data_IF_181109706917
#
_entry.id   IF_181109706917
#
_cell.length_a   1.000
_cell.length_b   1.000
_cell.length_c   1.000
_cell.angle_alpha   90.00
_cell.angle_beta   90.00
_cell.angle_gamma   90.00
#
_symmetry.space_group_name_H-M   'P 1'
#
loop_
_entity.id
_entity.type
_entity.pdbx_description
1 polymer ?
#
# COMPACT_ATOMS: atom_id res chain seq x y z
N UNK A 1 39.55 34.19 75.70
CA UNK A 1 39.77 32.90 74.47
C UNK A 1 38.07 32.61 74.35
N UNK A 2 38.05 33.17 73.24
CA UNK A 2 36.67 32.95 72.30
C UNK A 2 36.44 31.64 71.30
N UNK A 3 35.81 30.63 71.97
CA UNK A 3 35.09 29.30 71.17
C UNK A 3 34.90 29.81 69.71
N UNK A 4 34.97 28.96 68.20
CA UNK A 4 34.56 29.35 67.29
C UNK A 4 32.88 28.83 67.48
N UNK A 5 32.36 29.13 66.57
CA UNK A 5 31.13 29.30 65.84
C UNK A 5 30.57 28.04 65.51
N UNK A 6 29.88 26.89 66.28
CA UNK A 6 28.65 25.70 65.46
C UNK A 6 29.17 25.79 64.49
N UNK A 7 29.38 24.67 63.74
CA UNK A 7 28.44 24.74 61.98
C UNK A 7 27.10 24.40 61.84
N UNK A 8 26.46 25.04 60.46
CA UNK A 8 24.95 24.69 60.81
C UNK A 8 24.29 23.34 60.63
N UNK A 9 23.15 23.34 61.26
CA UNK A 9 22.75 21.79 60.94
C UNK A 9 22.35 21.99 59.50
N UNK A 10 22.53 21.22 58.70
CA UNK A 10 22.20 20.99 57.41
C UNK A 10 20.64 20.09 57.36
N UNK A 11 19.74 20.64 57.26
CA UNK A 11 18.28 20.21 56.87
C UNK A 11 18.06 19.37 55.84
N UNK A 12 18.25 18.07 55.95
CA UNK A 12 17.96 17.41 54.35
C UNK A 12 16.33 17.32 53.80
N UNK A 13 16.54 18.35 53.49
CA UNK A 13 14.81 17.78 52.43
C UNK A 13 15.18 16.60 51.56
N UNK A 14 14.22 15.49 52.27
CA UNK A 14 13.96 14.09 51.82
C UNK A 14 13.46 14.37 50.53
N UNK A 15 13.84 14.25 49.28
CA UNK A 15 13.52 14.47 47.83
C UNK A 15 12.76 13.28 47.97
N UNK A 16 11.28 13.45 47.61
CA UNK A 16 10.86 12.55 47.21
C UNK A 16 11.30 11.76 45.95
N UNK A 17 11.43 10.33 46.35
CA UNK A 17 11.74 9.40 45.28
C UNK A 17 10.81 9.64 43.89
N UNK A 18 11.24 9.71 42.85
CA UNK A 18 10.26 9.91 41.41
C UNK A 18 9.41 8.91 41.30
N UNK A 19 8.24 8.65 41.80
CA UNK A 19 7.35 8.09 41.07
C UNK A 19 7.28 7.24 40.35
N UNK A 20 8.01 5.78 39.76
CA UNK A 20 8.25 5.09 38.74
C UNK A 20 6.61 4.68 38.33
N UNK A 21 5.85 4.88 37.37
CA UNK A 21 4.84 4.35 36.91
C UNK A 21 5.37 3.46 35.88
N UNK A 22 4.82 2.19 35.85
CA UNK A 22 4.96 0.91 34.69
C UNK A 22 5.01 2.08 33.66
N UNK A 23 5.90 1.67 32.82
CA UNK A 23 5.57 1.98 30.84
C UNK A 23 4.08 1.89 30.43
N UNK A 24 3.21 0.64 30.60
CA UNK A 24 1.88 0.72 30.30
C UNK A 24 1.25 -0.08 31.53
N UNK A 25 -0.15 0.63 30.96
CA UNK A 25 -1.06 -0.43 31.94
C UNK A 25 -2.17 -1.55 31.17
N UNK A 26 -2.23 -2.77 31.59
CA UNK A 26 -3.85 -3.74 31.02
C UNK A 26 -4.60 -3.47 32.27
N UNK A 27 -5.87 -3.04 31.63
CA UNK A 27 -7.02 -3.07 33.11
C UNK A 27 -7.84 -3.84 32.04
N UNK A 28 -8.42 -5.14 32.91
CA UNK A 28 -9.86 -5.42 32.75
C UNK A 28 -10.85 -4.77 33.03
N UNK A 29 -11.94 -4.91 32.50
CA UNK A 29 -13.15 -4.72 33.06
C UNK A 29 -14.61 -5.33 32.48
N UNK A 30 -15.03 -5.71 33.80
CA UNK A 30 -16.19 -6.27 33.53
C UNK A 30 -17.48 -5.60 32.69
N UNK A 31 -18.41 -5.67 32.21
CA UNK A 31 -19.32 -5.43 31.23
C UNK A 31 -20.72 -5.52 31.86
N UNK A 32 -20.48 -6.42 32.96
CA UNK A 32 -22.09 -6.98 33.10
C UNK A 32 -22.62 -5.73 34.37
N UNK A 33 -22.73 -4.95 34.78
CA UNK A 33 -22.78 -3.58 34.82
C UNK A 33 -22.53 -3.06 34.48
N UNK A 34 -23.81 -1.65 33.36
CA UNK A 34 -23.28 -0.25 32.69
C UNK A 34 -22.26 0.60 33.64
N UNK A 35 -21.63 1.43 33.03
CA UNK A 35 -21.15 1.95 33.71
C UNK A 35 -21.77 3.35 32.84
N UNK A 36 -22.67 3.80 33.59
CA UNK A 36 -23.55 5.31 32.97
C UNK A 36 -22.99 6.35 32.80
N UNK A 37 -23.04 7.14 31.96
CA UNK A 37 -22.41 8.45 31.86
C UNK A 37 -22.33 9.59 33.19
N UNK A 38 -21.69 10.59 33.32
CA UNK A 38 -20.08 10.46 32.13
C UNK A 38 -19.52 9.36 32.63
N UNK A 39 -19.54 8.63 32.93
CA UNK A 39 -18.03 7.12 33.15
C UNK A 39 -18.24 7.15 34.67
N UNK A 40 -17.23 5.58 34.88
CA UNK A 40 -16.76 5.77 35.73
C UNK A 40 -15.06 6.50 36.16
N UNK A 41 -14.88 7.02 37.34
CA UNK A 41 -13.35 7.86 37.25
C UNK A 41 -12.02 6.60 37.49
N UNK A 42 -11.36 6.76 36.94
CA UNK A 42 -10.13 5.83 37.06
C UNK A 42 -8.94 6.86 36.93
N UNK A 43 -8.07 6.51 37.62
CA UNK A 43 -7.00 7.79 38.42
C UNK A 43 -5.59 6.53 37.55
N UNK A 44 -5.61 6.78 36.31
CA UNK A 44 -4.77 6.24 35.31
C UNK A 44 -4.28 6.95 34.41
N UNK A 45 -2.49 7.41 34.95
CA UNK A 45 -1.99 8.30 33.65
C UNK A 45 -1.43 7.55 32.60
N UNK A 46 -1.45 8.00 31.45
CA UNK A 46 -1.25 7.85 30.32
C UNK A 46 -1.20 9.03 29.10
N UNK A 47 -1.15 8.66 27.70
CA UNK A 47 -1.00 9.31 26.66
C UNK A 47 -1.37 8.54 25.05
N UNK A 48 -1.60 7.03 25.56
CA UNK A 48 -2.01 6.15 24.64
C UNK A 48 -3.04 5.27 25.23
N UNK A 49 -4.17 4.94 24.45
CA UNK A 49 -5.49 4.08 25.23
C UNK A 49 -5.92 3.39 23.73
N UNK A 50 -5.72 1.91 23.97
CA UNK A 50 -6.33 0.58 22.95
C UNK A 50 -7.21 0.17 23.70
N UNK A 51 -8.59 -0.12 23.20
CA UNK A 51 -9.68 -0.85 23.66
C UNK A 51 -9.68 -2.24 22.88
N UNK A 52 -10.01 -3.19 23.82
CA UNK A 52 -10.54 -4.53 23.25
C UNK A 52 -11.97 -5.37 24.08
N UNK A 53 -12.63 -5.68 23.19
CA UNK A 53 -13.43 -6.40 23.84
C UNK A 53 -14.07 -7.81 23.66
N UNK A 54 -15.01 -8.74 24.15
CA UNK A 54 -14.99 -9.94 23.32
C UNK A 54 -16.92 -9.93 23.44
N UNK A 55 -16.98 -8.28 23.40
CA UNK A 55 -18.35 -7.82 23.05
C UNK A 55 -18.51 -6.95 22.15
N UNK A 56 -18.94 -5.79 22.16
CA UNK A 56 -19.05 -4.33 20.88
C UNK A 56 -18.59 -3.59 22.12
N UNK A 57 -17.93 -2.14 21.03
CA UNK A 57 -17.42 -1.09 21.57
C UNK A 57 -18.63 -0.21 21.31
N UNK A 58 -19.17 -0.57 20.70
CA UNK A 58 -20.69 0.55 20.36
C UNK A 58 -20.86 1.11 21.78
N UNK A 59 -21.39 1.93 21.82
CA UNK A 59 -21.91 2.32 23.18
C UNK A 59 -20.59 2.87 24.09
N UNK A 60 -19.21 2.61 24.16
CA UNK A 60 -18.49 2.61 25.15
C UNK A 60 -17.76 4.15 24.55
N UNK A 61 -17.78 5.16 26.08
CA UNK A 61 -17.00 6.32 25.52
C UNK A 61 -15.73 6.51 27.13
N UNK A 62 -15.00 7.35 26.43
CA UNK A 62 -13.63 7.83 27.61
C UNK A 62 -14.08 9.30 27.50
N UNK A 63 -13.99 9.96 28.52
CA UNK A 63 -13.82 11.36 28.93
C UNK A 63 -12.40 11.45 29.79
N UNK A 64 -11.47 12.34 29.24
CA UNK A 64 -10.21 12.43 29.71
C UNK A 64 -10.39 13.90 30.68
N UNK A 65 -9.52 13.90 31.42
CA UNK A 65 -9.51 14.40 32.57
C UNK A 65 -10.81 15.47 33.67
N UNK A 66 -11.55 15.44 33.09
CA UNK A 66 -13.30 15.87 33.65
C UNK A 66 -14.47 15.01 33.19
N UNK A 67 -15.00 14.93 33.66
CA UNK A 67 -16.67 14.23 33.55
C UNK A 67 -17.52 15.02 32.59
N UNK A 68 -16.95 16.57 32.14
CA UNK A 68 -17.77 17.18 31.37
C UNK A 68 -16.75 17.59 30.39
N UNK A 69 -15.99 16.42 29.84
CA UNK A 69 -15.02 16.94 28.64
C UNK A 69 -15.89 16.00 27.31
N UNK A 70 -15.75 16.00 26.12
CA UNK A 70 -15.80 15.63 25.15
C UNK A 70 -15.76 13.79 25.19
N UNK A 71 -17.39 12.99 24.86
CA UNK A 71 -17.23 12.15 24.96
C UNK A 71 -16.52 11.23 23.69
N UNK A 72 -15.51 10.34 23.97
CA UNK A 72 -14.24 9.48 22.82
C UNK A 72 -14.80 8.42 22.49
N UNK A 73 -15.94 8.20 21.21
CA UNK A 73 -16.23 6.77 21.22
C UNK A 73 -15.39 5.67 21.13
N UNK A 74 -15.23 4.41 21.73
CA UNK A 74 -14.18 3.69 21.42
C UNK A 74 -14.08 2.68 20.17
N UNK A 75 -15.34 2.85 19.67
CA UNK A 75 -15.78 2.09 18.15
C UNK A 75 -15.07 3.07 17.46
N UNK A 76 -14.74 3.95 17.52
CA UNK A 76 -14.68 5.11 16.34
C UNK A 76 -12.72 5.08 16.35
N UNK A 77 -12.37 5.62 17.59
CA UNK A 77 -11.06 6.10 17.95
C UNK A 77 -10.34 5.45 18.80
N UNK A 78 -10.28 4.05 18.89
CA UNK A 78 -9.44 3.35 19.05
C UNK A 78 -8.44 2.34 17.79
N UNK A 79 -7.13 2.53 18.19
CA UNK A 79 -6.29 3.46 19.16
C UNK A 79 -6.30 4.36 19.28
N UNK A 80 -7.00 5.19 20.71
CA UNK A 80 -6.59 6.86 21.05
C UNK A 80 -4.80 7.22 21.45
N UNK A 81 -4.45 8.19 20.83
CA UNK A 81 -3.52 8.72 20.95
C UNK A 81 -3.70 10.21 21.34
N UNK A 82 -3.13 10.85 22.75
CA UNK A 82 -3.09 12.35 22.96
C UNK A 82 -1.84 12.29 23.86
N UNK A 83 -1.16 13.41 22.71
CA UNK A 83 0.25 13.78 23.63
C UNK A 83 0.57 14.76 24.21
N UNK A 84 -0.54 15.24 24.89
CA UNK A 84 -0.40 15.91 26.47
C UNK A 84 -0.49 15.05 27.57
N UNK A 85 -0.96 14.12 26.91
CA UNK A 85 -1.14 12.99 28.66
C UNK A 85 -2.16 13.10 29.20
N UNK A 86 -3.00 12.13 30.05
CA UNK A 86 -3.90 12.81 31.23
C UNK A 86 -3.00 11.76 32.19
N UNK A 87 -4.19 12.58 33.36
CA UNK A 87 -3.55 12.22 34.58
C UNK A 87 -5.00 10.94 35.01
N UNK A 88 -6.11 10.78 34.64
CA UNK A 88 -7.33 10.18 34.80
C UNK A 88 -8.26 10.37 33.74
N UNK A 89 -9.10 9.31 33.57
CA UNK A 89 -10.36 9.39 32.28
C UNK A 89 -11.62 8.83 33.38
N UNK A 90 -12.54 8.71 32.57
CA UNK A 90 -14.01 8.32 32.70
C UNK A 90 -14.50 7.41 31.81
N UNK A 91 -14.56 6.20 32.06
CA UNK A 91 -15.36 4.88 31.09
C UNK A 91 -16.51 4.79 31.48
N UNK A 92 -17.10 4.86 30.59
CA UNK A 92 -18.51 4.77 30.31
C UNK A 92 -18.68 3.53 29.49
N UNK A 93 -19.49 2.58 29.99
CA UNK A 93 -19.95 1.52 29.25
C UNK A 93 -21.39 0.69 29.23
N UNK A 94 -21.87 0.10 28.44
CA UNK A 94 -23.31 -0.57 28.31
C UNK A 94 -22.93 -2.06 29.04
N UNK A 95 -23.99 -2.45 29.85
CA UNK A 95 -23.89 -3.62 30.02
C UNK A 95 -23.96 -4.75 28.78
N UNK A 96 -23.37 -5.71 28.97
CA UNK A 96 -23.32 -6.64 28.20
C UNK A 96 -22.76 -8.15 28.97
N UNK A 97 -23.78 -8.61 29.57
CA UNK A 97 -23.43 -9.75 30.40
C UNK A 97 -22.75 -10.58 30.11
N UNK A 98 -21.59 -11.22 31.12
CA UNK A 98 -20.70 -12.09 30.51
C UNK A 98 -19.16 -11.46 29.59
N UNK A 99 -19.40 -10.52 29.73
CA UNK A 99 -18.24 -9.45 28.02
C UNK A 99 -17.61 -8.96 29.44
N UNK A 100 -16.31 -8.59 28.74
CA UNK A 100 -15.49 -7.46 28.95
C UNK A 100 -14.72 -6.30 28.19
N UNK A 101 -14.68 -5.61 28.75
CA UNK A 101 -13.33 -4.75 27.93
C UNK A 101 -12.43 -4.61 28.67
N UNK A 102 -10.82 -4.46 27.56
CA UNK A 102 -9.42 -4.37 27.96
C UNK A 102 -9.05 -3.15 27.59
N UNK A 103 -8.28 -2.43 28.68
CA UNK A 103 -7.46 -0.97 28.07
C UNK A 103 -6.67 -1.42 28.34
N UNK A 104 -5.35 -1.28 27.23
CA UNK A 104 -4.10 -1.07 27.18
C UNK A 104 -3.66 0.45 27.19
N UNK A 105 -3.10 1.01 28.40
CA UNK A 105 -2.69 2.34 28.59
C UNK A 105 -1.15 2.73 28.52
N UNK A 106 -0.72 3.35 27.28
CA UNK A 106 0.50 3.32 27.07
C UNK A 106 0.85 4.89 28.02
N UNK A 107 1.94 5.06 28.34
CA UNK A 107 2.83 6.03 29.34
C UNK A 107 3.83 5.93 28.52
N UNK A 108 4.63 7.49 28.21
CA UNK A 108 6.03 8.11 27.61
C UNK A 108 6.09 7.96 25.87
N UNK A 109 4.77 7.80 25.27
CA UNK A 109 4.59 8.17 24.18
C UNK A 109 5.60 9.55 23.08
N UNK A 110 5.64 10.32 24.00
CA UNK A 110 6.83 10.99 24.23
C UNK A 110 8.45 10.96 23.59
N UNK A 111 8.89 9.58 23.90
CA UNK A 111 9.77 8.91 23.71
C UNK A 111 9.63 8.68 22.22
N UNK A 112 8.88 8.19 21.54
CA UNK A 112 8.33 8.59 20.45
C UNK A 112 7.82 9.09 19.61
N UNK A 113 8.67 10.57 19.82
CA UNK A 113 8.45 11.81 19.01
C UNK A 113 9.63 11.64 17.97
N UNK A 114 9.65 10.60 17.04
CA UNK A 114 10.61 10.12 16.39
C UNK A 114 10.01 8.75 15.44
N UNK A 115 8.61 8.18 15.13
CA UNK A 115 7.96 7.76 14.33
C UNK A 115 6.74 8.14 14.37
N UNK A 116 6.98 9.10 12.96
CA UNK A 116 6.33 9.61 12.20
C UNK A 116 6.00 7.78 11.43
N UNK A 117 4.82 7.78 11.73
CA UNK A 117 4.61 6.83 10.61
C UNK A 117 4.05 7.13 9.24
N UNK A 118 5.17 7.98 8.91
CA UNK A 118 5.58 8.07 7.15
C UNK A 118 5.01 6.58 7.47
N UNK A 119 3.65 5.66 7.43
CA UNK A 119 3.07 5.11 5.97
C UNK A 119 4.62 5.36 4.49
N UNK A 120 5.50 4.68 4.68
CA UNK A 120 6.39 4.75 3.67
C UNK A 120 5.40 3.99 3.01
N UNK A 121 4.53 4.75 2.13
CA UNK A 121 3.76 3.76 1.09
C UNK A 121 4.70 2.57 0.14
N UNK A 122 4.16 1.17 0.34
CA UNK A 122 5.80 0.24 -0.02
C UNK A 122 5.65 0.45 -0.86
N UNK A 123 7.11 1.08 -0.85
CA UNK A 123 7.77 1.77 -1.88
C UNK A 123 7.15 0.61 -3.44
N UNK A 124 6.25 1.39 -4.12
CA UNK A 124 5.58 0.51 -5.17
C UNK A 124 6.59 -0.35 -5.77
N UNK A 125 6.80 -1.91 -5.62
CA UNK A 125 7.75 -2.81 -6.44
C UNK A 125 7.21 -2.89 -7.76
N UNK A 126 7.79 -2.48 -8.65
CA UNK A 126 7.68 -2.24 -10.10
C UNK A 126 8.89 -3.60 -10.56
N UNK A 127 8.11 -4.79 -11.20
CA UNK A 127 8.83 -5.28 -12.07
C UNK A 127 8.72 -5.12 -13.75
N UNK A 128 9.25 -5.78 -14.68
CA UNK A 128 9.74 -5.84 -15.64
C UNK A 128 9.53 -7.01 -16.56
N UNK A 129 9.06 -7.10 -17.65
CA UNK A 129 8.63 -8.46 -18.74
C UNK A 129 8.93 -7.51 -19.79
N UNK A 130 10.06 -8.21 -21.01
CA UNK A 130 10.82 -7.79 -21.86
C UNK A 130 10.51 -8.83 -23.00
N UNK A 131 10.40 -8.56 -24.36
CA UNK A 131 9.96 -9.47 -25.17
C UNK A 131 11.85 -9.90 -25.63
N UNK A 132 11.93 -11.21 -25.94
CA UNK A 132 13.57 -11.79 -26.42
C UNK A 132 13.45 -11.35 -27.87
N UNK A 133 14.33 -10.75 -28.40
CA UNK A 133 14.63 -10.04 -29.60
C UNK A 133 14.67 -11.22 -30.91
N UNK A 134 14.81 -12.71 -30.05
CA UNK A 134 15.46 -13.35 -31.33
C UNK A 134 14.24 -14.65 -30.75
N UNK A 135 13.09 -14.68 -30.29
CA UNK A 135 12.19 -15.70 -30.01
C UNK A 135 10.91 -14.88 -30.05
N UNK A 136 10.47 -13.62 -29.58
CA UNK A 136 9.18 -12.92 -29.47
C UNK A 136 9.37 -12.45 -31.08
N UNK A 137 8.01 -12.05 -31.98
CA UNK A 137 7.54 -11.34 -32.67
C UNK A 137 8.68 -11.28 -34.47
N UNK A 138 8.96 -12.55 -34.28
CA UNK A 138 10.18 -13.14 -35.03
C UNK A 138 9.89 -12.85 -36.75
N UNK A 139 8.74 -13.37 -37.08
CA UNK A 139 8.06 -13.71 -38.32
C UNK A 139 7.86 -11.96 -38.73
N UNK A 140 7.22 -12.65 -40.55
CA UNK A 140 6.73 -11.67 -41.19
C UNK A 140 5.63 -11.35 -40.99
N UNK A 141 4.98 -9.88 -40.39
CA UNK A 141 4.06 -9.21 -40.28
C UNK A 141 3.44 -8.26 -41.40
N UNK A 142 2.07 -8.59 -42.23
CA UNK A 142 1.47 -8.40 -43.24
C UNK A 142 0.50 -7.33 -42.12
N UNK A 143 0.30 -5.98 -43.27
CA UNK A 143 -1.13 -5.33 -42.90
C UNK A 143 -2.21 -5.56 -41.61
N UNK A 144 -2.70 -5.42 -40.82
CA UNK A 144 -4.17 -6.08 -40.64
C UNK A 144 -3.79 -7.41 -40.08
N UNK A 145 -2.85 -7.68 -40.00
CA UNK A 145 -2.40 -8.97 -39.57
C UNK A 145 -1.18 -8.94 -37.66
N UNK A 146 -1.52 -9.80 -37.05
CA UNK A 146 -1.07 -9.87 -35.60
C UNK A 146 0.29 -11.56 -35.26
N UNK A 147 0.94 -11.28 -34.67
CA UNK A 147 1.45 -12.11 -33.95
C UNK A 147 1.97 -12.37 -32.80
N UNK A 148 1.29 -13.84 -32.40
CA UNK A 148 0.86 -13.74 -30.61
C UNK A 148 2.26 -14.91 -29.80
N UNK A 149 2.59 -14.19 -28.76
CA UNK A 149 3.16 -14.08 -27.97
C UNK A 149 2.86 -14.83 -26.21
N UNK A 150 3.22 -15.67 -25.83
CA UNK A 150 3.27 -16.10 -24.62
C UNK A 150 4.45 -15.51 -23.41
N UNK A 151 4.10 -14.42 -22.91
CA UNK A 151 5.61 -13.85 -22.22
C UNK A 151 5.89 -14.58 -20.83
N UNK A 152 6.39 -15.44 -20.56
CA UNK A 152 6.69 -16.03 -19.10
C UNK A 152 7.02 -15.03 -18.14
N UNK A 153 6.89 -14.84 -16.72
CA UNK A 153 7.71 -14.57 -16.07
C UNK A 153 7.19 -13.26 -14.98
N UNK A 154 5.72 -13.36 -15.47
CA UNK A 154 5.11 -12.67 -14.41
C UNK A 154 5.15 -12.68 -12.81
N UNK A 155 4.70 -12.37 -12.15
CA UNK A 155 5.14 -12.69 -10.23
C UNK A 155 3.83 -12.72 -10.08
N UNK A 156 2.62 -13.11 -10.63
CA UNK A 156 1.25 -13.03 -10.42
C UNK A 156 0.25 -13.30 -11.42
N UNK A 157 -0.69 -13.51 -11.37
CA UNK A 157 -1.60 -13.34 -12.43
C UNK A 157 -2.83 -12.15 -12.74
N UNK A 158 -2.16 -11.18 -11.78
CA UNK A 158 -3.55 -9.77 -11.92
C UNK A 158 -2.22 -8.64 -11.28
N UNK A 159 -2.19 -8.15 -12.13
CA UNK A 159 -1.26 -6.82 -12.44
C UNK A 159 -1.59 -5.46 -13.06
N UNK A 160 -1.02 -4.61 -12.79
CA UNK A 160 -1.35 -3.20 -13.26
C UNK A 160 0.00 -2.81 -14.63
N UNK A 161 -0.23 -2.83 -15.59
CA UNK A 161 0.70 -2.59 -16.70
C UNK A 161 0.67 -0.85 -16.57
N UNK A 162 2.11 -0.32 -16.22
CA UNK A 162 2.42 1.24 -15.87
C UNK A 162 2.70 2.00 -16.77
N UNK A 163 3.77 1.11 -17.79
CA UNK A 163 4.90 1.75 -18.95
C UNK A 163 4.87 0.99 -19.84
N UNK A 164 5.22 1.39 -21.00
CA UNK A 164 5.44 0.11 -21.99
C UNK A 164 6.10 0.81 -23.18
N UNK A 165 7.41 0.19 -23.45
CA UNK A 165 8.66 0.82 -24.07
C UNK A 165 8.68 -0.21 -25.34
N UNK A 166 8.46 0.34 -26.84
CA UNK A 166 9.30 0.14 -27.82
C UNK A 166 10.45 0.23 -28.52
N UNK A 167 11.04 -0.79 -29.00
CA UNK A 167 12.52 -1.10 -29.80
C UNK A 167 12.27 -1.50 -31.15
N UNK A 168 12.15 -0.58 -32.16
CA UNK A 168 12.49 -1.84 -33.40
C UNK A 168 12.99 -1.05 -34.91
N UNK A 169 13.77 -2.07 -35.26
CA UNK A 169 14.95 -2.06 -36.71
C UNK A 169 13.61 -1.25 -37.90
N UNK A 170 11.99 -1.18 -37.62
CA UNK A 170 11.51 -0.61 -38.54
C UNK A 170 10.62 0.43 -38.28
N UNK A 171 10.10 1.31 -38.61
CA UNK A 171 9.40 2.85 -38.36
C UNK A 171 7.63 2.57 -38.68
N UNK A 172 7.47 1.60 -38.19
CA UNK A 172 5.77 1.16 -38.07
C UNK A 172 5.21 1.38 -37.06
N UNK A 173 3.57 1.90 -37.91
CA UNK A 173 2.93 2.03 -36.69
C UNK A 173 2.25 0.98 -36.36
N UNK A 174 2.61 0.41 -34.88
CA UNK A 174 2.58 -0.80 -34.51
C UNK A 174 1.11 -0.76 -33.04
N UNK A 175 0.45 -2.27 -32.92
CA UNK A 175 -0.48 -2.02 -31.42
C UNK A 175 -0.01 -3.00 -30.67
N UNK A 176 0.48 -3.35 -29.75
CA UNK A 176 0.16 -4.38 -28.70
C UNK A 176 -1.13 -4.82 -28.26
N UNK A 177 -1.90 -6.18 -28.30
CA UNK A 177 -2.89 -6.39 -27.88
C UNK A 177 -2.59 -7.35 -26.77
N UNK A 178 -3.64 -7.27 -25.54
CA UNK A 178 -3.47 -7.69 -24.74
C UNK A 178 -5.08 -8.83 -24.27
N UNK A 179 -4.49 -10.11 -23.61
CA UNK A 179 -5.69 -11.06 -23.85
C UNK A 179 -5.50 -11.70 -22.27
N UNK A 180 -6.69 -12.58 -21.76
CA UNK A 180 -6.60 -12.84 -20.50
C UNK A 180 -6.39 -14.17 -20.52
N UNK A 181 -6.22 -14.60 -21.88
CA UNK A 181 -5.39 -16.47 -22.48
C UNK A 181 -4.83 -16.68 -23.44
N UNK A 182 -4.02 -17.61 -23.23
CA UNK A 182 -2.89 -17.87 -24.06
C UNK A 182 -4.13 -18.54 -25.52
N UNK A 183 -5.28 -18.92 -26.00
CA UNK A 183 -6.31 -18.68 -26.76
C UNK A 183 -5.73 -17.67 -28.42
N UNK A 184 -5.73 -16.55 -27.70
CA UNK A 184 -5.86 -15.23 -28.83
C UNK A 184 -7.41 -15.64 -29.78
N UNK A 185 -7.82 -16.34 -28.78
CA UNK A 185 -9.47 -16.34 -30.07
C UNK A 185 -10.04 -15.08 -30.25
N UNK A 186 -10.40 -14.87 -31.36
CA UNK A 186 -10.69 -13.64 -32.45
C UNK A 186 -12.38 -13.85 -33.24
N UNK A 187 -12.05 -14.97 -33.05
CA UNK A 187 -13.58 -15.88 -34.16
C UNK A 187 -14.65 -15.29 -33.64
N UNK A 188 -14.96 -15.17 -32.69
CA UNK A 188 -16.50 -14.76 -32.56
C UNK A 188 -15.97 -13.71 -30.88
N UNK A 189 -17.24 -12.76 -30.66
CA UNK A 189 -16.88 -11.65 -29.81
C UNK A 189 -17.28 -12.41 -28.44
N UNK A 190 -16.36 -13.33 -27.97
CA UNK A 190 -15.90 -13.80 -26.75
C UNK A 190 -15.10 -12.35 -25.82
N UNK A 191 -16.66 -11.92 -25.28
CA UNK A 191 -16.48 -10.30 -24.33
C UNK A 191 -14.97 -10.82 -23.38
N UNK A 192 -14.80 -12.41 -22.83
CA UNK A 192 -14.23 -12.88 -21.95
C UNK A 192 -12.70 -12.66 -22.14
N UNK A 193 -11.95 -12.47 -22.99
CA UNK A 193 -10.61 -12.96 -23.44
C UNK A 193 -9.43 -11.35 -24.34
N UNK A 194 -10.15 -10.62 -24.74
CA UNK A 194 -9.74 -9.29 -25.23
C UNK A 194 -9.83 -8.25 -23.74
N UNK A 195 -8.58 -7.69 -23.76
CA UNK A 195 -8.55 -6.75 -22.58
C UNK A 195 -8.75 -5.03 -23.20
N UNK A 196 -7.40 -5.23 -23.91
CA UNK A 196 -7.41 -3.82 -24.52
C UNK A 196 -6.15 -4.06 -25.29
N UNK A 197 -5.90 -2.84 -25.98
CA UNK A 197 -4.92 -2.85 -27.03
C UNK A 197 -4.08 -1.35 -26.49
N UNK A 198 -2.81 -1.27 -27.22
CA UNK A 198 -1.92 0.24 -26.54
C UNK A 198 -1.14 0.30 -28.36
N UNK A 199 -1.60 1.50 -28.84
CA UNK A 199 -1.12 1.91 -29.94
C UNK A 199 0.53 2.30 -29.66
N UNK A 200 1.46 1.49 -30.23
CA UNK A 200 3.17 2.18 -30.64
C UNK A 200 3.42 2.44 -31.62
N UNK A 201 2.51 4.12 -32.72
CA UNK A 201 2.86 4.35 -33.41
C UNK A 201 4.67 5.23 -34.01
N UNK A 202 5.92 4.37 -33.78
CA UNK A 202 6.68 4.50 -34.30
C UNK A 202 6.69 5.18 -35.51
N UNK A 203 6.06 5.18 -36.84
CA UNK A 203 5.63 5.92 -38.15
C UNK A 203 5.58 7.96 -37.52
N UNK A 204 5.00 7.54 -36.99
CA UNK A 204 4.69 9.23 -36.56
C UNK A 204 5.32 9.87 -35.24
N UNK A 205 5.62 9.07 -33.94
CA UNK A 205 6.41 9.80 -33.09
C UNK A 205 7.58 8.98 -32.49
N UNK A 206 8.18 7.87 -33.25
CA UNK A 206 9.20 6.92 -33.36
C UNK A 206 10.86 7.81 -33.13
N UNK A 207 11.73 7.86 -32.94
CA UNK A 207 12.82 8.42 -32.49
C UNK A 207 14.36 7.51 -32.76
N UNK A 208 15.33 8.32 -33.23
CA UNK A 208 16.09 7.48 -33.52
C UNK A 208 17.75 8.23 -32.73
N UNK A 209 18.61 7.29 -32.30
CA UNK A 209 19.82 7.46 -31.44
C UNK A 209 20.45 8.50 -32.67
N UNK A 210 21.14 9.60 -33.02
CA UNK A 210 21.95 9.98 -33.97
C UNK A 210 21.68 9.75 -35.50
N UNK A 211 20.33 9.94 -35.54
CA UNK A 211 19.97 9.97 -36.96
C UNK A 211 20.07 8.18 -37.99
N UNK A 212 21.02 7.34 -36.80
CA UNK A 212 20.63 6.13 -37.53
C UNK A 212 19.95 4.95 -36.64
N UNK A 213 20.07 3.60 -37.63
CA UNK A 213 19.48 2.23 -36.54
C UNK A 213 18.16 1.94 -36.36
N UNK A 214 17.94 1.67 -34.89
CA UNK A 214 16.96 1.35 -34.50
C UNK A 214 15.70 2.56 -34.30
N UNK A 215 14.35 2.93 -33.79
CA UNK A 215 13.77 3.57 -33.62
C UNK A 215 13.01 2.89 -32.13
N UNK A 216 12.88 4.12 -31.21
CA UNK A 216 12.37 4.50 -29.61
C UNK A 216 11.46 5.08 -29.65
N UNK A 217 10.75 4.52 -29.21
CA UNK A 217 9.13 5.05 -28.51
C UNK A 217 8.84 4.36 -27.05
N UNK A 218 8.37 5.26 -26.34
CA UNK A 218 7.84 4.80 -24.93
C UNK A 218 6.47 5.42 -24.65
N UNK A 219 5.62 5.19 -24.30
CA UNK A 219 4.05 5.31 -23.36
C UNK A 219 4.46 4.92 -21.86
N UNK A 220 4.26 5.94 -21.10
CA UNK A 220 3.94 6.64 -20.01
C UNK A 220 2.58 6.56 -19.49
N UNK A 221 2.14 6.16 -18.12
CA UNK A 221 1.00 5.97 -17.46
C UNK A 221 -0.34 5.48 -18.39
N UNK A 222 0.37 4.03 -19.17
CA UNK A 222 -0.84 3.35 -19.58
C UNK A 222 -1.85 2.79 -18.93
N UNK A 223 -1.01 2.67 -17.97
CA UNK A 223 -2.44 2.08 -16.50
C UNK A 223 -3.66 1.51 -16.53
N UNK A 224 -2.61 0.24 -17.70
CA UNK A 224 -3.84 -0.76 -17.69
C UNK A 224 -3.47 -2.05 -16.80
N UNK A 225 -4.91 -2.23 -16.31
CA UNK A 225 -4.82 -3.46 -15.27
C UNK A 225 -5.56 -4.77 -16.64
N UNK A 226 -4.42 -6.19 -16.09
CA UNK A 226 -3.96 -7.30 -16.47
C UNK A 226 -4.47 -8.27 -16.00
N UNK A 227 -5.46 -9.46 -16.19
CA UNK A 227 -5.52 -10.98 -15.71
C UNK A 227 -5.43 -11.74 -16.24
N UNK A 228 -3.92 -12.22 -16.29
CA UNK A 228 -4.22 -13.61 -16.73
C UNK A 228 -5.43 -15.00 -16.13
N UNK A 229 -6.08 -15.39 -16.89
CA UNK A 229 -7.67 -16.03 -16.40
C UNK A 229 -7.02 -17.59 -16.30
N UNK A 230 -5.81 -18.39 -16.68
CA UNK A 230 -5.89 -19.15 -16.62
C UNK A 230 -4.81 -19.73 -15.50
N UNK A 231 -4.34 -18.73 -15.25
CA UNK A 231 -3.03 -18.76 -13.82
C UNK A 231 -1.65 -18.86 -14.14
N UNK A 232 -1.16 -19.19 -15.42
CA UNK A 232 0.02 -19.51 -15.85
C UNK A 232 1.21 -18.98 -15.02
N UNK A 233 0.61 -17.34 -15.04
CA UNK A 233 1.70 -16.07 -14.63
C UNK A 233 2.39 -15.80 -16.10
N UNK A 234 1.70 -15.72 -16.98
CA UNK A 234 2.01 -15.66 -18.25
C UNK A 234 1.32 -14.07 -18.73
N UNK A 235 2.42 -13.39 -19.63
CA UNK A 235 1.53 -12.35 -20.07
C UNK A 235 1.50 -12.44 -21.99
N UNK A 236 0.13 -12.72 -22.28
CA UNK A 236 -0.67 -13.04 -23.43
C UNK A 236 -0.53 -11.96 -24.27
N UNK A 237 0.45 -11.92 -25.26
CA UNK A 237 -0.22 -10.75 -26.11
C UNK A 237 -0.09 -10.43 -27.68
N UNK A 238 -0.98 -10.26 -28.35
CA UNK A 238 0.01 -9.63 -30.07
C UNK A 238 0.58 -8.26 -30.38
N UNK A 239 1.27 -8.87 -31.08
CA UNK A 239 1.73 -7.40 -32.08
C UNK A 239 1.15 -7.67 -33.08
N UNK A 240 0.38 -6.61 -33.99
CA UNK A 240 -0.15 -6.34 -34.69
C UNK A 240 0.27 -4.93 -35.35
N UNK A 241 0.38 -5.04 -36.80
CA UNK A 241 0.76 -4.01 -37.48
C UNK A 241 -0.15 -3.55 -38.07
N UNK A 242 -0.18 -2.01 -37.63
CA UNK A 242 -1.03 -0.86 -38.53
C UNK A 242 -0.79 -0.48 -39.54
N UNK A 243 0.57 -0.52 -40.19
CA UNK A 243 1.20 0.03 -41.16
C UNK A 243 0.86 -0.62 -42.28
N UNK A 244 0.77 0.33 -43.36
CA UNK A 244 0.37 -0.41 -45.03
C UNK A 244 2.23 -0.98 -45.29
N UNK A 245 2.94 -0.76 -44.66
CA UNK A 245 3.95 -1.71 -44.92
C UNK A 245 4.49 -2.57 -43.92
N UNK A 246 4.77 -4.13 -44.59
CA UNK A 246 4.69 -5.23 -43.88
C UNK A 246 6.01 -5.09 -42.71
N UNK A 247 5.54 -5.88 -41.80
CA UNK A 247 7.26 -5.95 -41.29
C UNK A 247 7.86 -6.86 -41.54
N UNK A 248 9.21 -6.91 -41.51
CA UNK A 248 9.80 -8.12 -42.02
C UNK A 248 10.30 -8.94 -40.93
N UNK A 249 10.54 -10.39 -41.51
CA UNK A 249 11.04 -11.25 -40.34
C UNK A 249 12.60 -11.26 -40.11
N UNK A 250 13.08 -11.81 -39.18
CA UNK A 250 14.46 -11.90 -38.44
C UNK A 250 15.36 -10.43 -38.33
N UNK A 251 16.62 -10.41 -38.87
CA UNK A 251 16.99 -9.24 -38.53
C UNK A 251 16.53 -7.86 -39.14
N UNK A 252 16.08 -7.77 -39.88
CA UNK A 252 15.45 -6.59 -40.15
C UNK A 252 14.36 -6.22 -40.02
N UNK A 253 13.87 -7.25 -39.14
CA UNK A 253 12.33 -6.53 -38.52
C UNK A 253 12.47 -6.98 -37.31
N UNK A 254 13.36 -6.69 -36.12
CA UNK A 254 13.22 -7.19 -34.85
C UNK A 254 12.74 -5.97 -34.05
N UNK A 255 12.03 -6.26 -33.22
CA UNK A 255 10.79 -5.67 -32.04
C UNK A 255 11.07 -6.39 -30.81
N UNK A 256 11.18 -5.12 -30.11
CA UNK A 256 11.58 -5.55 -28.89
C UNK A 256 10.82 -4.53 -27.98
N UNK A 257 9.54 -4.75 -26.92
CA UNK A 257 8.67 -4.92 -25.85
C UNK A 257 9.06 -4.58 -24.63
N UNK A 258 9.13 -3.59 -24.00
CA UNK A 258 9.60 -3.57 -22.54
C UNK A 258 7.72 -2.87 -21.72
N UNK A 259 7.78 -3.85 -20.51
CA UNK A 259 6.97 -3.48 -19.73
C UNK A 259 7.18 -3.66 -18.41
N UNK A 260 6.87 -2.44 -18.01
CA UNK A 260 6.89 -1.95 -16.39
C UNK A 260 5.53 -2.26 -15.69
N UNK A 261 5.07 -3.09 -14.84
CA UNK A 261 4.31 -3.19 -14.16
C UNK A 261 4.45 -3.47 -12.47
N UNK A 262 3.06 -3.31 -11.75
CA UNK A 262 2.94 -3.49 -10.62
C UNK A 262 1.72 -4.75 -10.13
N UNK A 263 2.26 -5.17 -8.93
CA UNK A 263 1.47 -6.64 -8.49
C UNK A 263 0.39 -5.91 -7.91
N UNK A 264 -1.16 -6.29 -8.94
CA UNK A 264 -2.35 -6.22 -8.37
C UNK A 264 -2.91 -7.05 -7.02
N UNK A 265 -3.41 -6.60 -5.71
CA UNK A 265 -3.54 -6.93 -4.65
C UNK A 265 -5.09 -7.55 -4.94
#
# INVERSE_FOLDING_TARGET
>A
MTMPPAPPEEITEEVPLPVTYAEYNVRRYPLDTARAAPGERIDLPGDSLTAYTNGTLAGCYIRLESPSADAIPLNEFNPYRYTKGWTRFYLETPAQAGKYLRLHIGREASAEAGVQITAVAPKPIFYTIVTAKDTHFTEALTTGNKEDENLTGLLGSKIRILDIAIQADQKLNFWLMFWRKDTFNNIDLDVDAFIGMVQLDLATFGKQVGGAGQYYMSLEDANLDYEDEDGTNELHVSLYNADAVAKNAGDTGQVVCFLKYELRG
#
